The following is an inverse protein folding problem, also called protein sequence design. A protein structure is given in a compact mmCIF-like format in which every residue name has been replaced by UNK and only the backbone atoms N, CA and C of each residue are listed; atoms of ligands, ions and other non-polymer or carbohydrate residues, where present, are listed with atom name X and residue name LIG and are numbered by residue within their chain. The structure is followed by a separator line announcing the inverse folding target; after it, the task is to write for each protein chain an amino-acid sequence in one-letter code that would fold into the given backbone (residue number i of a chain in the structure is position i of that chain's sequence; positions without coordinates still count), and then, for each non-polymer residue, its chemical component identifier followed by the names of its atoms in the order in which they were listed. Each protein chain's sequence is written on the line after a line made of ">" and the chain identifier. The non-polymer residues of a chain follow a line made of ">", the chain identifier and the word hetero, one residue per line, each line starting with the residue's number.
data_IF_474148332902
#
_entry.id   IF_474148332902
#
_cell.length_a   1.000
_cell.length_b   1.000
_cell.length_c   1.000
_cell.angle_alpha   90.00
_cell.angle_beta   90.00
_cell.angle_gamma   90.00
#
_symmetry.space_group_name_H-M   'P 1'
#
loop_
_entity.id
_entity.type
_entity.pdbx_description
1 polymer ?
#
# COMPACT_ATOMS: atom_id res chain seq x y z
N UNK A 1 -1.93 3.67 29.38
CA UNK A 1 -3.07 3.57 28.88
C UNK A 1 -3.91 2.36 29.36
N UNK A 2 -5.21 2.56 29.15
CA UNK A 2 -6.29 1.89 29.35
C UNK A 2 -7.49 1.45 28.59
N UNK A 3 -7.44 0.09 28.26
CA UNK A 3 -7.92 -0.13 27.05
C UNK A 3 -9.35 -1.06 27.98
N UNK A 4 -10.39 -1.48 27.02
CA UNK A 4 -11.90 -1.89 27.36
C UNK A 4 -12.17 -2.59 26.49
N UNK A 5 -12.10 -4.03 26.80
CA UNK A 5 -12.20 -4.73 25.28
C UNK A 5 -13.97 -5.45 25.84
N UNK A 6 -14.89 -5.18 25.19
CA UNK A 6 -16.18 -5.17 24.94
C UNK A 6 -16.68 -6.61 23.69
N UNK A 7 -16.61 -7.75 24.28
CA UNK A 7 -16.60 -8.97 23.40
C UNK A 7 -17.48 -9.35 22.98
N UNK A 8 -18.69 -8.98 23.28
CA UNK A 8 -20.15 -9.05 23.28
C UNK A 8 -20.25 -8.23 21.66
N UNK A 9 -20.17 -6.92 21.74
CA UNK A 9 -19.72 -5.98 20.36
C UNK A 9 -18.64 -6.36 19.38
N UNK A 10 -18.01 -6.78 19.77
CA UNK A 10 -16.71 -6.45 19.24
C UNK A 10 -15.84 -5.77 18.85
N UNK A 11 -15.86 -4.85 19.83
CA UNK A 11 -15.47 -3.55 20.73
C UNK A 11 -13.92 -3.75 21.19
N UNK A 12 -12.94 -2.18 21.10
CA UNK A 12 -12.13 -2.02 22.00
C UNK A 12 -12.17 -0.61 22.00
N UNK A 13 -12.25 -0.25 23.43
CA UNK A 13 -12.55 0.86 23.87
C UNK A 13 -11.08 1.60 24.27
N UNK A 14 -10.14 2.67 23.68
CA UNK A 14 -9.32 3.63 24.16
C UNK A 14 -9.60 4.43 24.74
N UNK A 15 -9.15 4.91 26.37
CA UNK A 15 -9.50 5.81 27.03
C UNK A 15 -10.37 5.78 27.98
N UNK A 16 -11.59 6.55 28.65
CA UNK A 16 -12.39 6.73 29.80
C UNK A 16 -13.81 5.74 28.90
N UNK A 17 -14.59 5.03 29.37
CA UNK A 17 -15.93 4.27 28.76
C UNK A 17 -16.75 5.05 28.50
N UNK A 18 -17.42 6.43 29.09
CA UNK A 18 -18.30 7.44 29.17
C UNK A 18 -17.59 8.43 28.50
N UNK A 19 -16.45 8.41 28.24
CA UNK A 19 -15.67 9.76 27.33
C UNK A 19 -14.34 8.81 26.35
N UNK A 20 -14.83 7.69 25.28
CA UNK A 20 -13.55 7.13 24.91
C UNK A 20 -13.10 8.07 23.75
N UNK A 21 -11.26 8.55 23.74
CA UNK A 21 -10.84 8.98 22.75
C UNK A 21 -10.84 8.23 21.14
N UNK A 22 -10.90 6.80 21.61
CA UNK A 22 -10.82 5.81 20.09
C UNK A 22 -11.41 4.69 20.42
N UNK A 23 -12.12 4.06 19.71
CA UNK A 23 -13.32 3.06 19.59
C UNK A 23 -12.58 2.00 18.15
N UNK A 24 -12.38 0.80 18.77
CA UNK A 24 -12.11 0.24 17.45
C UNK A 24 -13.13 -0.88 17.06
N UNK A 25 -14.04 -0.85 16.37
CA UNK A 25 -14.62 -1.79 16.12
C UNK A 25 -14.23 -3.23 14.92
N UNK A 26 -13.89 -4.65 15.70
CA UNK A 26 -13.32 -5.94 15.42
C UNK A 26 -14.30 -6.27 13.88
N UNK A 27 -13.97 -6.63 12.90
CA UNK A 27 -15.03 -7.69 12.27
C UNK A 27 -15.22 -9.03 12.34
N UNK A 28 -16.60 -9.26 12.10
CA UNK A 28 -16.57 -10.57 12.22
C UNK A 28 -16.44 -11.73 10.98
N UNK A 29 -15.49 -11.87 10.40
CA UNK A 29 -15.00 -12.66 9.29
C UNK A 29 -16.46 -13.30 8.26
N UNK A 30 -17.40 -13.41 8.72
CA UNK A 30 -18.50 -13.74 7.90
C UNK A 30 -19.24 -12.16 6.86
N UNK A 31 -18.75 -11.05 7.57
CA UNK A 31 -19.54 -10.06 6.42
C UNK A 31 -18.66 -9.87 5.56
N UNK A 32 -19.02 -9.68 4.19
CA UNK A 32 -18.05 -9.46 2.86
C UNK A 32 -17.87 -7.97 3.85
N UNK A 33 -16.92 -7.21 3.66
CA UNK A 33 -16.69 -5.46 3.55
C UNK A 33 -16.44 -5.26 2.42
N UNK A 34 -17.36 -4.34 2.38
CA UNK A 34 -17.94 -3.82 0.92
C UNK A 34 -17.01 -2.88 0.41
N UNK A 35 -15.89 -3.50 -0.43
CA UNK A 35 -15.20 -2.88 -1.43
C UNK A 35 -15.69 -2.48 -2.70
N UNK A 36 -15.37 -0.86 -2.62
CA UNK A 36 -15.80 -0.20 -3.99
C UNK A 36 -14.38 -0.04 -4.72
N UNK A 37 -15.48 0.69 -6.23
CA UNK A 37 -13.57 0.77 -6.77
C UNK A 37 -13.48 2.00 -7.29
N UNK A 38 -12.41 2.58 -7.56
CA UNK A 38 -12.09 3.71 -7.02
C UNK A 38 -12.83 4.62 -7.88
N UNK A 39 -13.56 4.27 -9.12
CA UNK A 39 -14.70 4.74 -10.13
C UNK A 39 -15.81 5.30 -9.13
N UNK A 40 -15.99 5.04 -7.97
CA UNK A 40 -17.55 4.81 -7.21
C UNK A 40 -16.71 5.50 -6.14
N UNK A 41 -15.62 5.53 -5.78
CA UNK A 41 -15.24 6.34 -4.54
C UNK A 41 -15.01 7.66 -4.80
N UNK A 42 -14.69 7.73 -6.49
CA UNK A 42 -14.30 9.22 -7.13
C UNK A 42 -15.86 9.78 -7.16
N UNK A 43 -17.14 8.90 -7.34
CA UNK A 43 -18.34 9.42 -7.15
C UNK A 43 -19.03 9.77 -5.75
N UNK A 44 -18.96 9.21 -5.34
CA UNK A 44 -18.92 9.40 -3.36
C UNK A 44 -18.42 10.74 -3.21
N UNK A 45 -17.19 10.54 -3.88
CA UNK A 45 -16.15 12.64 -3.39
C UNK A 45 -17.63 13.51 -4.17
N UNK A 46 -17.57 13.27 -5.55
CA UNK A 46 -18.28 14.25 -6.20
C UNK A 46 -19.85 14.54 -5.84
N UNK A 47 -20.40 14.02 -4.44
CA UNK A 47 -21.67 13.89 -4.13
C UNK A 47 -21.17 14.85 -2.79
N UNK A 48 -20.21 15.12 -2.69
CA UNK A 48 -19.79 15.99 -0.95
C UNK A 48 -19.90 15.36 0.57
N UNK A 49 -19.22 13.08 -0.40
CA UNK A 49 -19.29 12.71 1.22
C UNK A 49 -17.79 12.92 1.39
N UNK A 50 -17.39 12.96 3.05
CA UNK A 50 -16.02 13.33 3.38
C UNK A 50 -15.72 11.49 3.51
N UNK A 51 -14.20 11.84 2.98
CA UNK A 51 -13.77 10.74 3.08
C UNK A 51 -12.24 10.50 3.48
N UNK A 52 -12.08 8.97 3.84
CA UNK A 52 -10.63 9.21 4.98
C UNK A 52 -9.50 8.60 3.78
N UNK A 53 -8.63 8.72 3.69
CA UNK A 53 -7.24 7.80 3.23
C UNK A 53 -6.44 6.97 4.66
N UNK A 54 -6.52 5.99 4.16
CA UNK A 54 -5.83 5.22 5.21
C UNK A 54 -4.80 4.22 4.61
N UNK A 55 -3.60 4.64 4.93
CA UNK A 55 -2.39 3.74 4.45
C UNK A 55 -2.23 2.60 5.37
N UNK A 56 -2.24 1.20 4.75
CA UNK A 56 -1.85 -0.06 5.64
C UNK A 56 -0.69 -0.36 5.04
N UNK A 57 0.17 -0.22 5.94
CA UNK A 57 1.50 -1.00 6.04
C UNK A 57 1.53 -2.31 6.39
N UNK A 58 2.17 -3.25 5.52
CA UNK A 58 2.16 -4.85 6.30
C UNK A 58 3.64 -4.55 7.05
N UNK A 59 3.68 -4.54 8.33
CA UNK A 59 5.18 -4.93 8.79
C UNK A 59 5.79 -6.33 9.01
N UNK A 60 5.30 -7.55 8.65
CA UNK A 60 5.42 -8.51 8.60
C UNK A 60 6.62 -8.62 7.64
N UNK A 61 6.39 -8.03 5.67
CA UNK A 61 7.80 -7.77 5.43
C UNK A 61 8.76 -6.71 6.05
N UNK A 62 9.43 -7.87 6.23
CA UNK A 62 11.42 -6.94 6.02
C UNK A 62 10.66 -6.79 4.74
N UNK A 63 10.95 -5.49 3.88
CA UNK A 63 10.88 -5.25 2.70
C UNK A 63 12.50 -6.38 2.23
N UNK A 64 12.09 -7.01 1.43
CA UNK A 64 13.84 -7.55 1.03
C UNK A 64 14.82 -6.43 0.51
N UNK A 65 15.94 -5.95 1.04
CA UNK A 65 17.01 -5.29 0.26
C UNK A 65 16.67 -5.58 -0.93
N UNK A 66 16.76 -4.13 -2.07
CA UNK A 66 17.31 -4.92 -3.33
C UNK A 66 18.31 -6.03 -3.53
N UNK A 67 19.41 -6.01 -2.47
CA UNK A 67 20.55 -6.73 -2.20
C UNK A 67 20.15 -8.12 -1.34
N UNK A 68 19.29 -8.31 -1.25
CA UNK A 68 18.65 -9.67 -0.34
C UNK A 68 17.96 -10.29 -2.14
N UNK A 69 18.18 -10.08 -3.26
CA UNK A 69 17.96 -10.78 -4.15
C UNK A 69 19.50 -11.03 -5.29
N UNK A 70 19.59 -12.71 -5.09
CA UNK A 70 20.97 -13.35 -5.95
C UNK A 70 21.65 -12.54 -7.11
N UNK A 71 20.37 -12.02 -7.61
CA UNK A 71 20.95 -11.76 -9.14
C UNK A 71 21.54 -10.26 -9.15
N UNK A 72 20.95 -9.56 -8.00
CA UNK A 72 21.34 -7.96 -7.97
C UNK A 72 22.64 -7.99 -6.82
N UNK A 73 22.96 -9.15 -5.98
CA UNK A 73 24.24 -9.31 -4.99
C UNK A 73 25.19 -9.65 -6.46
N UNK A 74 25.20 -10.15 -7.42
CA UNK A 74 26.24 -10.68 -8.46
C UNK A 74 26.50 -9.41 -9.56
N UNK A 75 25.42 -8.29 -9.55
CA UNK A 75 25.72 -7.18 -10.22
C UNK A 75 25.63 -5.41 -9.45
N UNK A 76 26.24 -5.67 -8.16
CA UNK A 76 26.12 -4.81 -7.20
C UNK A 76 27.11 -3.30 -8.13
N UNK A 77 27.67 -3.60 -9.05
CA UNK A 77 28.46 -2.80 -9.81
C UNK A 77 27.83 -2.17 -11.08
N UNK A 78 26.63 -2.13 -11.21
CA UNK A 78 25.52 -1.68 -12.22
C UNK A 78 24.30 -1.10 -11.80
N UNK A 79 24.49 -1.20 -10.09
CA UNK A 79 23.36 -0.33 -9.69
C UNK A 79 24.09 0.60 -8.65
N UNK A 80 24.60 1.40 -8.76
CA UNK A 80 25.00 1.90 -8.43
C UNK A 80 24.35 3.12 -7.61
N UNK A 81 24.03 3.78 -6.06
CA UNK A 81 23.24 4.07 -5.11
C UNK A 81 23.18 5.65 -6.05
N UNK A 82 23.85 6.19 -6.93
CA UNK A 82 23.91 7.10 -7.58
C UNK A 82 24.16 7.04 -9.03
N UNK A 83 22.62 8.03 -9.79
CA UNK A 83 22.77 7.31 -11.11
C UNK A 83 22.88 8.40 -12.32
N UNK A 84 23.80 7.57 -12.61
CA UNK A 84 25.06 7.87 -13.76
C UNK A 84 24.87 8.78 -14.92
N UNK A 85 23.58 9.90 -14.73
CA UNK A 85 23.03 10.94 -15.10
C UNK A 85 22.17 10.40 -16.69
N UNK A 86 21.78 11.22 -17.23
CA UNK A 86 20.93 10.63 -18.77
C UNK A 86 22.07 10.24 -19.42
N UNK A 87 21.45 8.90 -19.83
CA UNK A 87 23.04 8.78 -21.21
C UNK A 87 23.35 9.87 -22.23
N UNK A 88 24.08 9.76 -22.77
CA UNK A 88 24.09 10.69 -24.08
C UNK A 88 23.04 10.41 -25.20
N UNK A 89 22.55 11.57 -26.18
CA UNK A 89 21.71 11.21 -27.17
C UNK A 89 22.51 10.28 -28.19
N UNK A 90 21.78 9.21 -28.30
CA UNK A 90 22.33 8.04 -29.36
C UNK A 90 21.92 8.37 -30.63
N UNK A 91 23.46 8.87 -31.39
CA UNK A 91 22.67 9.09 -32.85
C UNK A 91 22.12 7.75 -34.04
N UNK A 92 22.18 6.99 -32.75
CA UNK A 92 21.39 5.52 -33.55
C UNK A 92 19.58 5.64 -32.74
N UNK A 93 18.60 5.57 -33.81
CA UNK A 93 17.47 5.87 -33.22
C UNK A 93 17.34 3.87 -33.67
N UNK A 94 17.24 3.51 -32.12
CA UNK A 94 16.71 1.64 -32.07
C UNK A 94 15.07 1.51 -32.31
N UNK A 95 15.07 1.26 -33.66
CA UNK A 95 13.83 0.55 -33.83
C UNK A 95 13.59 -1.03 -33.52
N UNK A 96 12.35 -1.06 -32.34
CA UNK A 96 11.93 -1.96 -32.04
C UNK A 96 10.84 -2.55 -33.04
N UNK A 97 11.36 -3.58 -33.85
CA UNK A 97 10.64 -4.52 -34.71
C UNK A 97 9.62 -5.33 -33.57
N UNK A 98 8.40 -5.20 -33.56
CA UNK A 98 7.90 -6.20 -32.62
C UNK A 98 6.94 -7.06 -33.74
N UNK A 99 7.20 -8.78 -33.80
CA UNK A 99 6.45 -9.76 -34.22
C UNK A 99 5.37 -10.10 -33.85
N UNK A 100 4.27 -9.52 -34.65
CA UNK A 100 2.87 -9.91 -34.25
C UNK A 100 2.69 -11.07 -34.39
N UNK A 101 2.74 -11.85 -32.47
CA UNK A 101 2.04 -13.22 -31.85
C UNK A 101 3.43 -14.11 -31.30
N UNK A 102 4.33 -13.41 -31.32
CA UNK A 102 5.33 -14.33 -30.13
C UNK A 102 4.80 -15.05 -29.08
#
# INVERSE_FOLDING_TARGET
>A
HHATIECRSYRVIFGDIHAPELIYHGSLSGKSMQIISALQARTLLSHGYECFLANIHDTTSDVPSIHDHLIVSEFLDVFPDELPGIPPVREVEFSIELIPGA
#
